data_IF_939211365880
#
_entry.id   IF_939211365880
#
_cell.length_a   1.000
_cell.length_b   1.000
_cell.length_c   1.000
_cell.angle_alpha   90.00
_cell.angle_beta   90.00
_cell.angle_gamma   90.00
#
_symmetry.space_group_name_H-M   'P 1'
#
loop_
_entity.id
_entity.type
_entity.pdbx_description
1 polymer ?
#
# COMPACT_ATOMS: atom_id res chain seq x y z
N UNK A 1 5.17 16.09 10.06
CA UNK A 1 4.15 15.77 10.28
C UNK A 1 3.78 15.00 9.36
N UNK A 2 4.17 13.59 9.39
CA UNK A 2 3.73 12.75 8.48
C UNK A 2 2.14 12.78 8.13
N UNK A 3 1.70 13.48 7.22
CA UNK A 3 0.33 13.30 6.44
C UNK A 3 0.19 12.21 5.25
N UNK A 4 0.47 10.97 6.26
CA UNK A 4 -0.19 9.68 4.99
C UNK A 4 -1.21 10.46 4.33
N UNK A 5 -1.07 10.02 3.01
CA UNK A 5 -2.20 10.38 1.96
C UNK A 5 -3.54 9.55 2.77
N UNK A 6 -4.93 9.80 2.32
CA UNK A 6 -5.66 8.97 2.87
C UNK A 6 -5.95 7.68 2.20
N UNK A 7 -6.08 6.32 2.69
CA UNK A 7 -5.77 5.39 2.41
C UNK A 7 -6.82 4.99 0.87
N UNK A 8 -7.73 6.00 0.85
CA UNK A 8 -8.75 5.76 -0.75
C UNK A 8 -7.30 6.39 -2.29
N UNK A 9 -6.62 7.18 -1.21
CA UNK A 9 -5.64 7.98 -2.37
C UNK A 9 -4.63 6.81 -2.46
N UNK A 10 -3.96 6.43 -1.17
CA UNK A 10 -3.07 4.76 -1.39
C UNK A 10 -3.78 3.99 -1.61
N UNK A 11 -5.01 3.34 -1.99
CA UNK A 11 -5.46 2.03 -2.35
C UNK A 11 -5.79 2.33 -4.27
N UNK A 12 -6.05 3.95 -4.89
CA UNK A 12 -6.24 4.09 -6.19
C UNK A 12 -4.93 4.26 -6.74
N UNK A 13 -3.71 4.63 -6.31
CA UNK A 13 -2.73 4.31 -6.02
C UNK A 13 -1.88 3.02 -6.90
N UNK A 14 -2.48 2.51 -5.52
CA UNK A 14 -1.99 0.95 -5.93
C UNK A 14 -2.80 0.25 -7.03
N UNK A 15 -4.33 0.92 -7.53
CA UNK A 15 -4.45 0.02 -8.24
C UNK A 15 -4.38 0.95 -9.75
N UNK A 16 -3.32 2.04 -9.71
CA UNK A 16 -3.21 2.56 -10.81
C UNK A 16 -1.30 2.06 -11.08
N UNK A 17 -0.99 1.31 -9.95
CA UNK A 17 0.58 1.11 -9.86
C UNK A 17 0.91 1.93 -10.09
N UNK A 18 0.82 3.23 -8.94
CA UNK A 18 1.60 4.62 -9.55
C UNK A 18 3.08 4.89 -8.91
N UNK A 19 3.95 4.46 -9.26
CA UNK A 19 5.36 4.75 -8.67
C UNK A 19 5.67 5.69 -8.42
N UNK A 20 5.08 6.74 -8.19
CA UNK A 20 5.39 7.91 -7.36
C UNK A 20 5.17 7.78 -5.95
N UNK A 21 4.25 6.70 -5.48
CA UNK A 21 4.74 6.36 -4.20
C UNK A 21 5.09 5.00 -3.73
N UNK A 22 5.96 4.44 -4.30
CA UNK A 22 7.13 3.38 -4.02
C UNK A 22 7.99 4.41 -2.80
N UNK A 23 7.87 3.66 -1.86
CA UNK A 23 8.77 3.95 -0.83
C UNK A 23 8.16 5.28 0.14
N UNK A 24 7.21 5.39 -0.78
CA UNK A 24 5.85 6.56 0.37
C UNK A 24 5.13 5.62 1.28
N UNK A 25 4.63 4.48 1.14
CA UNK A 25 3.91 3.54 1.64
C UNK A 25 4.12 1.81 1.35
N UNK A 26 3.70 1.26 2.30
CA UNK A 26 3.90 0.36 2.17
C UNK A 26 2.28 -0.77 1.96
N UNK A 27 2.15 -1.99 1.61
CA UNK A 27 0.96 -2.59 1.54
C UNK A 27 1.00 -3.67 2.13
N UNK A 28 0.02 -3.61 3.78
CA UNK A 28 0.54 -5.06 4.38
C UNK A 28 -0.55 -5.61 3.69
N UNK A 29 -0.57 -7.10 3.46
CA UNK A 29 -1.80 -7.81 3.63
C UNK A 29 -2.11 -8.99 4.53
N UNK A 30 -3.21 -8.19 5.10
CA UNK A 30 -3.52 -8.87 6.17
C UNK A 30 -3.79 -10.28 6.38
N UNK A 31 -4.14 -10.83 5.41
CA UNK A 31 -4.63 -12.52 4.60
C UNK A 31 -3.01 -12.70 4.66
N UNK A 32 -2.41 -12.62 4.34
CA UNK A 32 -0.37 -13.42 4.47
C UNK A 32 0.21 -12.99 4.86
N UNK A 33 -0.02 -11.81 6.07
CA UNK A 33 1.04 -11.06 6.75
C UNK A 33 2.24 -10.18 5.57
N UNK A 34 2.29 -10.66 4.39
CA UNK A 34 3.58 -10.02 3.77
C UNK A 34 3.19 -8.67 3.49
N UNK A 35 4.30 -7.56 3.60
CA UNK A 35 4.27 -6.23 3.00
C UNK A 35 4.67 -6.26 1.62
N UNK A 36 4.06 -5.77 0.35
CA UNK A 36 4.10 -5.71 -0.92
C UNK A 36 4.68 -3.76 -1.18
N UNK A 37 4.67 -3.66 -2.55
CA UNK A 37 4.96 -2.48 -3.19
C UNK A 37 4.19 -1.88 -3.75
N UNK A 38 3.54 -0.77 -3.66
CA UNK A 38 2.10 -0.27 -4.39
C UNK A 38 2.43 -0.72 -6.17
N UNK A 39 3.51 -1.01 -6.78
CA UNK A 39 3.58 -0.87 -8.09
C UNK A 39 3.48 -2.51 -8.60
N UNK A 40 3.64 -3.61 -7.37
CA UNK A 40 3.87 -4.69 -7.23
C UNK A 40 2.74 -5.94 -8.68
N UNK A 41 3.02 -6.09 -9.72
CA UNK A 41 2.60 -6.82 -10.21
C UNK A 41 1.17 -7.92 -9.92
N UNK A 42 1.40 -8.37 -8.36
CA UNK A 42 0.58 -9.33 -7.63
C UNK A 42 -0.60 -8.87 -7.37
N UNK A 43 -1.72 -10.13 -7.33
CA UNK A 43 -3.08 -10.22 -7.82
C UNK A 43 -3.56 -8.99 -6.57
N UNK A 44 -4.05 -7.28 -6.44
CA UNK A 44 -4.57 -6.60 -5.62
C UNK A 44 -5.58 -7.12 -4.88
N UNK A 45 -5.30 -7.13 -3.55
CA UNK A 45 -5.88 -7.55 -2.76
C UNK A 45 -7.65 -6.44 -2.20
N UNK A 46 -8.36 -7.19 -2.26
CA UNK A 46 -9.31 -6.46 -1.83
C UNK A 46 -8.98 -5.18 -0.53
N UNK A 47 -9.34 -3.98 -0.42
CA UNK A 47 -9.56 -3.18 0.37
C UNK A 47 -9.18 -3.20 2.08
N UNK A 48 -10.14 -4.18 2.40
CA UNK A 48 -10.84 -4.64 3.65
C UNK A 48 -9.30 -5.20 4.18
N UNK A 49 -8.69 -6.25 2.59
CA UNK A 49 -7.63 -7.03 3.93
C UNK A 49 -6.31 -6.44 3.62
N UNK A 50 -6.26 -5.48 3.06
CA UNK A 50 -5.16 -4.53 2.71
C UNK A 50 -5.08 -3.35 3.74
N UNK A 51 -4.00 -3.17 4.69
CA UNK A 51 -3.39 -2.21 5.37
C UNK A 51 -2.49 -1.49 4.77
N UNK A 52 -2.03 -0.29 4.98
CA UNK A 52 -0.92 0.75 4.32
C UNK A 52 -0.39 1.20 5.60
N UNK A 53 0.79 1.15 5.65
CA UNK A 53 1.88 1.33 6.59
C UNK A 53 2.93 2.95 5.76
N UNK A 54 3.63 3.58 6.51
CA UNK A 54 4.51 4.66 6.15
C UNK A 54 5.96 4.16 5.99
N UNK A 55 6.19 3.22 6.72
CA UNK A 55 7.53 2.63 7.01
C UNK A 55 7.34 1.16 7.28
N UNK A 56 7.80 -0.05 6.79
CA UNK A 56 8.18 -1.09 6.83
C UNK A 56 8.89 -1.82 8.22
N UNK A 57 9.37 -0.73 9.19
CA UNK A 57 9.86 -1.27 10.27
C UNK A 57 9.25 -0.63 11.48
N UNK A 58 7.85 -0.63 11.65
CA UNK A 58 7.35 -0.12 12.98
C UNK A 58 6.39 -1.06 13.59
#
# INVERSE_FOLDING_TARGET
MELLPPTDTMYRALLNRDASFEGIFFVGVRTTGIFCRPTCPAKKPARENVDFFPTPSE
#
